data_IF_929660123482
#
_entry.id   IF_929660123482
#
_cell.length_a   1.000
_cell.length_b   1.000
_cell.length_c   1.000
_cell.angle_alpha   90.00
_cell.angle_beta   90.00
_cell.angle_gamma   90.00
#
_symmetry.space_group_name_H-M   'P 1'
#
loop_
_entity.id
_entity.type
_entity.pdbx_description
1 polymer ?
#
# COMPACT_ATOMS: atom_id res chain seq x y z
N UNK A 1 -69.49 -4.93 -14.68
CA UNK A 1 -69.66 -3.96 -14.24
C UNK A 1 -68.38 -4.11 -12.63
N UNK A 2 -67.33 -3.28 -12.86
CA UNK A 2 -66.34 -3.09 -12.00
C UNK A 2 -65.69 -4.73 -11.17
N UNK A 3 -64.13 -4.79 -11.61
CA UNK A 3 -62.54 -4.41 -11.23
C UNK A 3 -62.53 -3.96 -9.92
N UNK A 4 -61.61 -4.63 -9.16
CA UNK A 4 -60.30 -4.91 -9.13
C UNK A 4 -59.76 -5.92 -7.84
N UNK A 5 -58.39 -6.13 -7.66
CA UNK A 5 -57.83 -7.53 -7.84
C UNK A 5 -57.31 -8.19 -6.77
N UNK A 6 -56.41 -9.12 -6.70
CA UNK A 6 -55.46 -10.37 -6.28
C UNK A 6 -54.23 -9.74 -5.52
N UNK A 7 -54.00 -9.99 -4.46
CA UNK A 7 -52.46 -9.98 -4.14
C UNK A 7 -52.22 -11.00 -4.45
N UNK A 8 -50.68 -10.69 -4.93
CA UNK A 8 -49.52 -11.82 -4.74
C UNK A 8 -48.91 -11.46 -4.05
N UNK A 9 -48.06 -12.18 -3.04
CA UNK A 9 -47.12 -11.74 -1.96
C UNK A 9 -46.31 -12.05 -2.96
N UNK A 10 -45.37 -11.25 -3.04
CA UNK A 10 -43.87 -11.45 -3.44
C UNK A 10 -43.03 -11.48 -2.43
N UNK A 11 -42.39 -12.51 -2.15
CA UNK A 11 -40.85 -12.44 -1.41
C UNK A 11 -40.29 -12.07 -1.87
N UNK A 12 -39.53 -10.89 -1.30
CA UNK A 12 -38.64 -9.79 -1.85
C UNK A 12 -37.42 -10.33 -0.80
N UNK A 13 -36.29 -10.82 -1.36
CA UNK A 13 -34.69 -10.92 -0.44
C UNK A 13 -34.75 -9.14 -0.37
N UNK A 14 -34.54 -8.95 1.34
CA UNK A 14 -33.75 -7.81 2.00
C UNK A 14 -32.75 -8.40 1.73
N UNK A 15 -31.17 -7.97 1.10
CA UNK A 15 -30.18 -7.25 1.17
C UNK A 15 -29.97 -6.81 1.83
N UNK A 16 -29.26 -5.91 3.17
CA UNK A 16 -29.31 -4.90 3.66
C UNK A 16 -27.71 -4.59 3.40
N UNK A 17 -28.05 -4.03 2.03
CA UNK A 17 -26.56 -2.70 1.62
C UNK A 17 -26.91 -1.91 2.54
N UNK A 18 -25.80 -1.46 3.43
CA UNK A 18 -25.10 -0.45 4.76
C UNK A 18 -24.22 0.51 3.49
N UNK A 19 -24.82 1.07 2.95
CA UNK A 19 -24.19 1.96 2.43
C UNK A 19 -23.75 3.37 3.05
N UNK A 20 -22.75 3.98 2.60
CA UNK A 20 -22.42 5.27 3.59
C UNK A 20 -22.72 6.07 3.69
N UNK A 21 -23.86 6.94 3.95
CA UNK A 21 -24.70 8.35 3.93
C UNK A 21 -23.98 9.20 3.89
N UNK A 22 -22.90 9.71 4.73
CA UNK A 22 -22.16 10.82 4.59
C UNK A 22 -21.79 11.86 4.01
N UNK A 23 -21.43 10.84 2.55
CA UNK A 23 -20.82 11.77 1.21
C UNK A 23 -22.30 12.28 0.47
N UNK A 24 -23.44 11.48 0.53
CA UNK A 24 -24.15 12.16 -0.89
C UNK A 24 -24.56 13.79 -0.69
N UNK A 25 -24.75 13.99 0.92
CA UNK A 25 -25.49 15.16 1.02
C UNK A 25 -24.78 16.49 1.13
N UNK A 26 -23.54 16.27 0.56
CA UNK A 26 -22.82 16.96 0.65
C UNK A 26 -23.40 18.98 -0.51
N UNK A 27 -24.42 18.43 -1.09
CA UNK A 27 -25.11 19.63 -1.47
C UNK A 27 -25.51 20.95 -0.79
N UNK A 28 -25.79 20.33 0.29
CA UNK A 28 -26.55 21.01 1.31
C UNK A 28 -25.32 21.95 2.03
N UNK A 29 -24.31 22.19 1.64
CA UNK A 29 -23.05 23.21 2.16
C UNK A 29 -22.18 23.81 0.87
N UNK A 30 -22.52 24.71 0.33
CA UNK A 30 -22.21 26.04 0.18
C UNK A 30 -22.68 27.51 0.66
N UNK A 31 -21.77 28.28 0.97
CA UNK A 31 -20.99 29.32 -0.08
C UNK A 31 -20.32 29.91 1.24
N UNK A 32 -18.70 30.04 1.16
CA UNK A 32 -17.83 30.82 1.94
C UNK A 32 -16.82 31.13 0.59
N UNK A 33 -17.87 32.09 0.01
CA UNK A 33 -17.46 32.68 -1.12
C UNK A 33 -16.28 34.24 -0.63
N UNK A 34 -16.76 34.49 0.41
CA UNK A 34 -16.22 35.98 0.88
C UNK A 34 -16.60 36.37 2.49
N UNK A 35 -16.83 35.37 3.70
CA UNK A 35 -16.87 35.75 5.02
C UNK A 35 -15.65 35.28 5.91
N UNK A 36 -15.19 35.96 6.51
CA UNK A 36 -13.79 35.95 7.20
C UNK A 36 -14.27 34.79 8.94
N UNK A 37 -15.80 34.72 8.64
CA UNK A 37 -15.74 34.05 10.19
C UNK A 37 -16.31 32.72 9.77
N UNK A 38 -15.56 31.68 8.10
CA UNK A 38 -15.86 30.75 8.40
C UNK A 38 -14.55 29.38 8.81
N UNK A 39 -14.47 28.53 8.64
CA UNK A 39 -13.25 27.58 9.19
C UNK A 39 -13.49 26.33 8.46
N UNK A 40 -12.30 25.94 8.23
CA UNK A 40 -12.37 24.58 7.05
C UNK A 40 -12.34 23.74 8.27
N UNK A 41 -13.17 22.28 8.19
CA UNK A 41 -13.53 21.13 8.60
C UNK A 41 -12.90 19.88 7.56
N UNK A 42 -12.28 18.84 8.79
CA UNK A 42 -12.34 17.33 7.78
C UNK A 42 -13.51 16.49 7.91
N UNK A 43 -13.82 16.51 6.85
CA UNK A 43 -14.74 15.22 6.28
C UNK A 43 -14.36 13.67 6.89
N UNK A 44 -14.78 13.30 7.79
CA UNK A 44 -14.57 11.84 8.41
C UNK A 44 -15.74 11.19 7.62
N UNK A 45 -15.19 10.21 7.33
CA UNK A 45 -16.49 8.60 7.05
C UNK A 45 -16.92 7.90 8.47
N UNK A 46 -18.07 7.29 8.62
CA UNK A 46 -18.41 7.12 9.81
C UNK A 46 -17.66 5.50 10.22
N UNK A 47 -17.04 4.66 8.91
CA UNK A 47 -16.89 3.34 8.79
C UNK A 47 -15.11 3.28 8.72
N UNK A 48 -14.47 4.18 9.70
CA UNK A 48 -13.09 3.85 9.78
C UNK A 48 -12.14 3.91 8.63
N UNK A 49 -12.92 4.13 7.41
CA UNK A 49 -12.06 4.64 5.97
C UNK A 49 -10.94 5.78 6.00
N UNK A 50 -10.91 6.76 6.64
CA UNK A 50 -10.52 7.35 6.76
C UNK A 50 -10.88 9.09 6.00
N UNK A 51 -10.15 9.79 6.10
CA UNK A 51 -11.37 11.31 5.64
C UNK A 51 -11.14 11.53 3.96
N UNK A 52 -12.35 12.15 3.75
CA UNK A 52 -12.87 11.85 2.00
C UNK A 52 -12.74 13.30 1.69
N UNK A 53 -12.37 14.38 2.49
CA UNK A 53 -12.50 15.78 1.98
C UNK A 53 -12.26 16.68 3.06
N UNK A 54 -12.31 18.05 2.58
CA UNK A 54 -12.26 19.25 3.36
C UNK A 54 -13.62 19.76 3.39
N UNK A 55 -13.49 20.54 4.10
CA UNK A 55 -15.28 21.29 3.93
C UNK A 55 -15.13 22.45 4.39
N UNK A 56 -15.53 23.85 3.94
CA UNK A 56 -15.53 25.03 5.09
C UNK A 56 -17.30 25.50 4.99
N UNK A 57 -17.38 25.81 6.64
CA UNK A 57 -18.25 25.72 7.27
C UNK A 57 -18.26 27.28 8.18
N UNK A 58 -19.42 27.91 7.74
CA UNK A 58 -19.31 28.74 8.99
C UNK A 58 -19.44 29.11 10.20
N UNK A 59 -19.03 29.29 11.41
CA UNK A 59 -19.14 29.38 12.49
C UNK A 59 -20.60 29.06 12.92
N UNK A 60 -21.07 30.17 12.43
CA UNK A 60 -22.50 30.56 12.67
C UNK A 60 -23.59 29.47 12.78
N UNK A 61 -23.44 28.07 12.42
CA UNK A 61 -23.95 27.30 11.65
C UNK A 61 -23.44 26.18 13.11
N UNK A 62 -22.66 26.14 13.66
CA UNK A 62 -21.99 25.40 14.64
C UNK A 62 -22.70 25.75 16.45
N UNK A 63 -23.14 24.98 17.15
CA UNK A 63 -23.38 24.71 18.33
C UNK A 63 -22.32 25.54 18.73
N UNK A 64 -22.47 26.82 19.63
CA UNK A 64 -21.64 27.29 20.78
C UNK A 64 -21.54 26.43 22.45
N UNK A 65 -20.47 26.10 22.64
CA UNK A 65 -19.90 25.64 23.68
C UNK A 65 -20.93 26.20 24.71
N UNK A 66 -21.14 25.10 26.05
CA UNK A 66 -22.25 25.76 27.01
C UNK A 66 -20.88 25.78 28.53
N UNK A 67 -21.36 27.08 28.80
CA UNK A 67 -20.70 27.44 29.80
C UNK A 67 -21.62 27.29 31.25
N UNK A 68 -20.76 27.01 32.32
CA UNK A 68 -19.55 27.09 32.71
C UNK A 68 -18.99 25.25 32.44
N UNK A 69 -18.32 25.17 31.62
CA UNK A 69 -17.18 23.60 31.39
C UNK A 69 -16.73 23.24 29.94
N UNK A 70 -16.93 24.44 29.11
CA UNK A 70 -16.47 23.97 27.53
C UNK A 70 -17.03 22.49 27.16
N UNK A 71 -18.29 22.37 27.69
CA UNK A 71 -18.99 20.94 26.98
C UNK A 71 -20.12 21.25 26.10
N UNK A 72 -20.51 20.40 25.19
CA UNK A 72 -20.99 20.14 24.11
C UNK A 72 -22.45 19.49 24.66
N UNK A 73 -23.50 19.62 24.14
CA UNK A 73 -25.13 18.89 24.85
C UNK A 73 -24.78 17.50 24.10
N UNK A 74 -23.93 17.85 22.63
CA UNK A 74 -23.70 16.01 22.12
C UNK A 74 -22.56 15.45 22.67
N UNK A 75 -22.68 14.19 23.12
CA UNK A 75 -21.77 13.06 23.60
C UNK A 75 -20.36 13.22 22.90
N UNK A 76 -20.76 13.01 21.36
CA UNK A 76 -19.71 12.99 20.57
C UNK A 76 -19.26 14.34 19.99
N UNK A 77 -19.76 15.47 20.64
CA UNK A 77 -18.93 16.40 20.23
C UNK A 77 -18.27 16.95 21.59
N UNK A 78 -16.97 17.55 20.53
CA UNK A 78 -16.32 18.22 21.27
C UNK A 78 -15.79 19.82 21.16
N UNK A 79 -15.94 20.29 21.98
CA UNK A 79 -15.58 22.06 22.28
C UNK A 79 -14.28 22.24 22.13
N UNK A 80 -14.05 23.39 20.71
CA UNK A 80 -13.36 23.82 20.22
C UNK A 80 -13.09 25.23 19.99
N UNK A 81 -11.74 25.81 20.19
CA UNK A 81 -11.94 27.23 19.44
C UNK A 81 -11.35 27.69 18.32
N UNK A 82 -11.72 28.02 17.41
CA UNK A 82 -10.94 28.15 15.71
C UNK A 82 -10.63 29.27 15.69
N UNK A 83 -8.97 29.68 15.44
CA UNK A 83 -8.84 30.87 15.05
C UNK A 83 -9.76 32.00 14.04
N UNK A 84 -10.24 31.39 13.34
CA UNK A 84 -11.09 32.28 12.13
C UNK A 84 -12.81 32.55 13.12
N UNK A 85 -12.71 31.58 14.13
CA UNK A 85 -14.41 31.61 14.58
C UNK A 85 -14.27 32.99 15.52
N UNK A 86 -14.85 33.85 15.61
CA UNK A 86 -14.99 34.77 16.38
C UNK A 86 -15.27 34.11 18.06
N UNK A 87 -13.94 34.79 18.73
CA UNK A 87 -13.71 34.07 19.86
C UNK A 87 -14.14 33.57 20.86
N UNK A 88 -15.68 32.64 20.82
CA UNK A 88 -16.31 32.09 21.52
C UNK A 88 -16.23 30.72 20.45
N UNK A 89 -15.71 29.42 22.11
CA UNK A 89 -15.69 28.01 21.51
C UNK A 89 -17.13 27.36 20.81
N UNK A 90 -16.80 27.09 19.76
CA UNK A 90 -18.22 25.78 19.29
C UNK A 90 -17.81 24.17 19.80
N UNK A 91 -18.99 23.62 19.12
CA UNK A 91 -19.40 22.11 19.11
C UNK A 91 -18.86 21.62 18.53
N UNK A 92 -18.05 20.63 17.85
CA UNK A 92 -17.99 20.09 16.96
C UNK A 92 -17.52 18.68 17.00
N UNK A 93 -17.92 17.57 16.07
CA UNK A 93 -18.22 16.41 16.08
C UNK A 93 -16.66 15.52 16.51
N UNK A 94 -16.51 14.62 17.11
CA UNK A 94 -15.05 14.05 18.09
C UNK A 94 -14.68 13.07 16.59
N UNK A 95 -15.48 12.10 16.36
CA UNK A 95 -15.49 11.70 14.61
C UNK A 95 -14.32 12.14 13.46
N UNK A 96 -14.74 13.70 13.15
CA UNK A 96 -13.86 14.44 12.93
C UNK A 96 -12.32 15.37 12.93
N UNK A 97 -11.98 14.94 14.04
CA UNK A 97 -10.85 15.29 14.94
C UNK A 97 -9.39 14.70 14.43
N UNK A 98 -9.15 14.64 13.34
CA UNK A 98 -7.68 14.19 13.28
C UNK A 98 -6.57 15.19 12.25
N UNK A 99 -5.42 15.31 12.40
CA UNK A 99 -4.63 16.42 11.91
C UNK A 99 -4.33 16.95 10.56
N UNK A 100 -4.70 18.48 10.50
CA UNK A 100 -3.89 19.23 9.60
C UNK A 100 -3.78 18.50 7.65
N UNK A 101 -3.47 19.71 7.04
CA UNK A 101 -3.96 21.11 6.33
C UNK A 101 -5.03 21.12 5.44
N UNK A 102 -5.93 22.44 5.76
CA UNK A 102 -5.77 23.22 4.30
C UNK A 102 -5.19 24.12 3.43
N UNK A 103 -4.96 24.03 2.27
CA UNK A 103 -4.07 25.57 1.80
C UNK A 103 -4.70 26.65 2.38
N UNK A 104 -3.87 27.43 2.29
CA UNK A 104 -4.22 28.85 2.80
C UNK A 104 -3.66 30.18 1.77
N UNK A 105 -4.40 30.78 1.10
CA UNK A 105 -3.54 31.76 0.55
C UNK A 105 -3.55 32.36 2.00
N UNK A 106 -2.10 33.35 1.75
CA UNK A 106 -1.52 34.46 2.10
C UNK A 106 -1.42 34.21 4.09
N UNK A 107 -0.12 33.96 4.47
CA UNK A 107 1.24 34.99 5.01
C UNK A 107 1.02 35.34 6.94
N UNK A 108 1.95 34.74 7.30
CA UNK A 108 2.72 35.69 8.70
C UNK A 108 1.67 35.87 9.95
N UNK A 109 2.09 35.15 10.96
CA UNK A 109 2.54 35.43 12.30
C UNK A 109 2.35 34.47 13.40
N UNK A 110 2.89 33.55 13.98
CA UNK A 110 3.15 33.14 15.07
C UNK A 110 1.90 32.29 15.55
N UNK A 111 1.80 31.47 16.53
CA UNK A 111 3.37 30.33 17.30
C UNK A 111 3.04 29.02 16.74
N UNK A 112 4.18 28.39 17.18
CA UNK A 112 4.84 26.58 16.75
C UNK A 112 3.94 25.29 16.84
N UNK A 113 3.18 24.99 16.10
CA UNK A 113 2.23 23.92 15.96
C UNK A 113 3.01 22.98 16.68
N UNK A 114 2.76 21.45 17.46
CA UNK A 114 3.51 20.51 17.42
C UNK A 114 3.44 19.84 16.14
N UNK A 115 5.16 19.87 15.63
CA UNK A 115 5.28 19.55 14.45
C UNK A 115 4.55 17.84 14.13
N UNK A 116 3.81 17.85 12.71
CA UNK A 116 3.29 17.02 12.19
C UNK A 116 4.65 16.70 11.61
N UNK A 117 5.41 15.67 11.89
CA UNK A 117 6.98 15.68 11.26
C UNK A 117 6.47 14.55 9.98
N UNK A 118 6.38 15.65 9.41
CA UNK A 118 6.33 14.93 7.78
C UNK A 118 8.17 14.37 7.57
N UNK A 119 8.14 13.20 8.01
CA UNK A 119 9.53 12.74 7.44
C UNK A 119 10.02 12.51 5.75
N UNK A 120 10.07 14.02 5.32
CA UNK A 120 10.54 14.60 3.84
C UNK A 120 12.32 13.66 4.27
N UNK A 121 13.00 13.96 5.05
CA UNK A 121 14.97 14.11 5.55
C UNK A 121 14.76 12.29 6.07
N UNK A 122 14.00 11.61 6.22
CA UNK A 122 13.86 10.73 6.87
C UNK A 122 15.09 9.67 6.46
N UNK A 123 15.94 8.97 7.09
CA UNK A 123 16.88 8.22 7.01
C UNK A 123 16.83 6.68 7.41
N UNK A 124 17.66 5.82 6.47
CA UNK A 124 17.43 4.65 7.35
C UNK A 124 18.50 3.88 7.57
N UNK A 125 18.61 3.35 8.63
CA UNK A 125 19.94 2.74 9.57
C UNK A 125 20.26 2.12 8.18
N UNK A 126 22.11 2.64 8.48
CA UNK A 126 23.44 1.37 7.48
C UNK A 126 23.08 0.12 7.41
N UNK A 127 23.02 -0.20 9.18
CA UNK A 127 23.19 -1.74 8.75
C UNK A 127 21.71 -2.03 9.12
N UNK A 128 21.63 -3.48 8.45
CA UNK A 128 20.13 -4.04 8.07
C UNK A 128 20.49 -5.11 9.48
N UNK A 129 19.36 -5.92 9.56
CA UNK A 129 19.37 -6.78 10.53
C UNK A 129 18.20 -7.98 9.91
N UNK A 130 19.53 -9.08 9.74
CA UNK A 130 18.10 -10.28 9.18
C UNK A 130 16.80 -10.64 10.03
N UNK A 131 15.82 -10.84 9.52
CA UNK A 131 14.73 -10.95 9.85
C UNK A 131 13.79 -12.00 9.93
N UNK A 132 14.77 -12.79 8.67
CA UNK A 132 14.11 -13.75 7.96
C UNK A 132 14.96 -14.78 7.11
N UNK A 133 15.41 -16.03 7.35
CA UNK A 133 16.30 -16.68 6.80
C UNK A 133 17.62 -16.15 7.32
N UNK A 134 18.28 -16.39 6.01
CA UNK A 134 20.30 -16.01 7.11
C UNK A 134 20.88 -16.74 7.99
N UNK A 135 20.36 -17.72 7.73
CA UNK A 135 21.53 -19.38 8.10
C UNK A 135 21.74 -20.16 7.46
N UNK A 136 22.25 -19.83 5.84
CA UNK A 136 22.47 -20.13 4.59
C UNK A 136 21.28 -20.41 3.99
N UNK A 137 21.28 -21.14 2.93
CA UNK A 137 20.07 -21.38 2.12
C UNK A 137 19.82 -22.81 1.86
N UNK A 138 18.79 -23.10 2.07
CA UNK A 138 17.89 -24.44 2.34
C UNK A 138 16.52 -24.70 2.80
N UNK A 139 15.81 -25.63 3.39
CA UNK A 139 14.73 -25.66 3.60
C UNK A 139 14.25 -25.63 4.89
N UNK A 140 15.12 -25.66 5.63
CA UNK A 140 14.93 -25.49 6.91
C UNK A 140 14.25 -23.62 7.59
N UNK A 141 13.28 -24.16 8.71
CA UNK A 141 12.46 -22.89 8.77
C UNK A 141 13.54 -21.94 9.20
N UNK A 142 14.02 -21.80 9.49
CA UNK A 142 14.88 -20.81 9.71
C UNK A 142 16.23 -20.97 8.39
N UNK A 143 15.75 -20.94 7.15
CA UNK A 143 16.69 -20.93 5.88
C UNK A 143 15.69 -20.42 4.98
N UNK A 144 16.05 -19.81 4.15
CA UNK A 144 15.05 -19.43 2.60
C UNK A 144 15.90 -19.90 1.78
N UNK A 145 15.55 -19.84 0.38
CA UNK A 145 15.90 -19.99 -1.23
C UNK A 145 15.64 -19.51 -2.31
N UNK A 146 16.37 -18.33 -2.21
CA UNK A 146 16.00 -17.40 -3.44
C UNK A 146 14.69 -16.76 -3.47
N UNK A 147 14.59 -16.17 -1.90
CA UNK A 147 13.44 -15.59 -1.25
C UNK A 147 13.17 -14.23 -2.49
N UNK A 148 11.89 -14.12 -3.23
CA UNK A 148 11.37 -13.07 -4.60
C UNK A 148 10.80 -12.14 -4.09
N UNK A 149 9.72 -11.90 -3.20
CA UNK A 149 8.65 -10.89 -2.83
C UNK A 149 8.75 -11.39 -1.53
N UNK A 150 8.23 -10.13 -0.69
CA UNK A 150 7.71 -10.02 0.91
C UNK A 150 6.82 -9.18 0.52
N UNK A 151 5.77 -9.55 1.76
CA UNK A 151 4.70 -8.74 2.63
C UNK A 151 5.25 -7.82 3.95
N UNK A 152 4.79 -7.17 4.64
CA UNK A 152 4.78 -7.16 5.93
C UNK A 152 3.61 -6.31 6.34
N UNK A 153 2.70 -7.10 6.99
CA UNK A 153 1.78 -6.83 7.84
C UNK A 153 1.81 -5.84 8.88
N UNK A 154 0.64 -5.05 9.54
CA UNK A 154 0.15 -4.03 10.34
C UNK A 154 1.31 -4.51 11.97
N UNK A 155 1.01 -5.54 12.19
CA UNK A 155 1.76 -6.72 13.05
C UNK A 155 3.23 -6.60 13.34
N UNK A 156 3.88 -6.16 12.07
CA UNK A 156 5.30 -6.40 11.35
C UNK A 156 5.92 -7.76 11.65
N UNK A 157 4.77 -8.62 10.50
CA UNK A 157 4.56 -10.33 10.18
C UNK A 157 5.72 -9.68 9.08
N UNK A 158 6.66 -10.54 8.46
CA UNK A 158 7.22 -10.85 7.59
C UNK A 158 6.62 -12.19 6.98
N UNK A 159 6.07 -11.81 5.66
CA UNK A 159 5.58 -13.39 4.78
C UNK A 159 6.91 -13.15 3.78
N UNK A 160 7.17 -14.47 3.34
CA UNK A 160 8.10 -14.20 2.32
C UNK A 160 7.72 -15.57 1.44
N UNK A 161 7.67 -15.21 0.09
CA UNK A 161 7.47 -16.05 -1.12
C UNK A 161 9.42 -16.77 -1.30
N UNK A 162 9.40 -17.94 -0.36
CA UNK A 162 10.73 -18.96 -0.67
C UNK A 162 10.78 -19.93 -1.78
N UNK A 163 10.41 -18.89 -2.61
CA UNK A 163 10.41 -19.45 -4.15
C UNK A 163 11.61 -20.80 -4.45
N UNK A 164 12.34 -21.07 -4.51
CA UNK A 164 13.05 -22.87 -4.44
C UNK A 164 12.03 -23.34 -3.63
N UNK A 165 12.05 -23.02 -2.68
CA UNK A 165 11.45 -24.15 -1.71
C UNK A 165 9.89 -24.32 -1.51
N UNK A 166 9.35 -23.41 -2.96
CA UNK A 166 7.84 -23.51 -3.41
C UNK A 166 7.24 -23.83 -2.00
N UNK A 167 7.27 -22.47 -1.72
CA UNK A 167 6.29 -22.04 0.11
C UNK A 167 5.94 -20.46 0.06
N UNK A 168 5.42 -20.35 1.17
CA UNK A 168 5.23 -18.86 1.32
C UNK A 168 5.47 -19.44 2.93
N UNK A 169 6.38 -18.39 3.51
CA UNK A 169 6.93 -18.70 5.28
C UNK A 169 6.72 -17.08 5.56
N UNK A 170 6.15 -17.01 6.84
CA UNK A 170 6.00 -15.89 8.10
C UNK A 170 7.20 -16.62 9.15
N UNK A 171 7.30 -15.17 9.54
CA UNK A 171 8.02 -14.68 10.79
C UNK A 171 7.34 -13.46 11.35
N UNK A 172 7.15 -13.73 12.64
CA UNK A 172 6.66 -12.66 13.68
C UNK A 172 7.89 -12.08 14.25
N UNK A 173 7.62 -10.97 14.99
CA UNK A 173 8.74 -10.22 15.57
C UNK A 173 9.99 -10.46 16.37
N UNK A 174 10.47 -11.18 16.14
CA UNK A 174 11.75 -12.02 16.96
C UNK A 174 12.16 -13.46 16.93
N UNK A 175 11.24 -13.98 15.71
CA UNK A 175 11.01 -15.47 15.33
C UNK A 175 12.59 -15.76 14.91
N UNK A 176 12.76 -16.71 15.66
CA UNK A 176 14.33 -17.50 14.92
C UNK A 176 13.88 -18.70 13.92
N UNK A 177 12.58 -19.23 14.14
CA UNK A 177 11.95 -19.77 13.28
C UNK A 177 10.78 -18.93 12.42
N UNK A 178 10.53 -19.89 10.80
CA UNK A 178 9.48 -19.20 10.38
C UNK A 178 8.86 -20.40 10.68
N UNK A 179 7.01 -20.07 10.01
CA UNK A 179 6.06 -20.88 9.74
C UNK A 179 5.48 -21.09 8.70
N UNK A 180 5.22 -21.97 7.95
CA UNK A 180 4.37 -22.38 6.83
C UNK A 180 3.14 -21.54 6.58
N UNK A 181 2.52 -21.32 5.36
CA UNK A 181 1.32 -20.36 5.70
C UNK A 181 0.46 -20.83 4.45
N UNK A 182 1.07 -21.10 3.11
CA UNK A 182 1.12 -21.68 1.70
C UNK A 182 2.13 -23.02 1.10
N UNK A 183 1.62 -23.34 0.70
CA UNK A 183 2.61 -24.31 -0.04
C UNK A 183 3.51 -25.28 0.62
N UNK A 184 4.03 -25.77 0.72
CA UNK A 184 5.02 -26.91 1.37
C UNK A 184 5.47 -27.63 1.47
N UNK A 185 4.02 -28.41 0.58
CA UNK A 185 4.03 -30.22 -0.13
C UNK A 185 5.29 -30.32 -1.69
N UNK A 186 6.29 -29.59 -1.75
CA UNK A 186 7.58 -29.65 -2.69
C UNK A 186 6.29 -29.01 -4.07
N UNK A 187 7.45 -28.82 -4.76
CA UNK A 187 7.43 -28.38 -6.01
C UNK A 187 6.30 -29.41 -6.78
N UNK A 188 4.92 -28.27 -7.55
CA UNK A 188 3.89 -29.15 -8.20
C UNK A 188 3.10 -27.90 -8.47
N UNK A 189 1.83 -29.07 -9.82
CA UNK A 189 0.57 -27.65 -9.92
C UNK A 189 -0.69 -28.30 -8.78
N UNK A 190 -0.80 -28.89 -8.16
CA UNK A 190 -1.42 -29.23 -6.78
C UNK A 190 -2.07 -28.34 -5.92
N UNK A 191 -3.18 -28.54 -5.34
CA UNK A 191 -3.69 -27.28 -4.78
C UNK A 191 -3.16 -27.25 -3.76
N UNK A 192 -2.20 -27.64 -2.80
CA UNK A 192 -1.23 -27.43 -2.17
C UNK A 192 0.04 -26.91 -2.65
N UNK A 193 0.49 -26.88 -3.60
CA UNK A 193 1.74 -26.88 -4.24
C UNK A 193 2.01 -25.34 -4.81
N UNK A 194 3.11 -25.54 -4.70
CA UNK A 194 3.39 -23.84 -6.13
C UNK A 194 4.97 -24.95 -6.82
N UNK A 195 4.97 -23.63 -8.11
CA UNK A 195 5.86 -23.96 -8.90
C UNK A 195 6.71 -22.10 -9.14
N UNK A 196 7.65 -22.03 -8.52
CA UNK A 196 8.34 -20.98 -8.29
C UNK A 196 7.28 -19.34 -7.84
N UNK A 197 6.48 -19.32 -6.92
CA UNK A 197 5.62 -18.73 -6.71
C UNK A 197 6.84 -17.18 -6.34
N UNK A 198 6.16 -16.53 -6.88
CA UNK A 198 7.49 -15.10 -6.97
C UNK A 198 7.15 -13.72 -5.90
N UNK A 199 5.53 -13.63 -5.53
CA UNK A 199 5.29 -12.30 -5.15
C UNK A 199 3.84 -12.65 -4.35
N UNK A 200 3.34 -12.58 -3.49
CA UNK A 200 2.58 -12.50 -2.26
C UNK A 200 1.89 -10.83 -1.84
N UNK A 201 0.27 -11.02 -1.59
CA UNK A 201 -0.05 -9.93 -0.76
C UNK A 201 -1.20 -10.33 0.39
N UNK A 202 -1.37 -9.88 1.61
CA UNK A 202 -2.42 -10.19 2.39
C UNK A 202 -3.16 -9.21 2.38
N UNK A 203 -4.59 -10.17 2.37
CA UNK A 203 -5.64 -9.09 2.49
C UNK A 203 -5.86 -9.16 3.79
N UNK A 204 -7.17 -7.91 4.70
CA UNK A 204 -7.13 -7.89 5.87
C UNK A 204 -8.07 -8.86 6.86
N UNK A 205 -8.36 -9.59 5.58
CA UNK A 205 -9.09 -11.16 6.49
C UNK A 205 -7.92 -12.03 6.72
N UNK A 206 -6.81 -11.70 5.67
CA UNK A 206 -5.91 -12.90 6.38
C UNK A 206 -5.19 -13.42 5.44
N UNK A 207 -6.41 -13.75 4.22
CA UNK A 207 -5.88 -14.35 3.10
C UNK A 207 -4.88 -14.08 2.25
N UNK A 208 -4.18 -14.98 1.72
CA UNK A 208 -2.57 -14.87 1.32
C UNK A 208 -3.09 -15.50 -0.65
N UNK A 209 -2.63 -13.95 -0.89
CA UNK A 209 -2.68 -14.23 -2.68
C UNK A 209 -1.37 -14.08 -3.18
N UNK A 210 -0.82 -15.41 -3.87
CA UNK A 210 0.68 -15.61 -4.41
C UNK A 210 0.22 -15.75 -6.30
N UNK A 211 1.36 -15.35 -6.38
CA UNK A 211 1.44 -15.65 -7.91
C UNK A 211 2.52 -16.64 -7.99
N UNK A 212 1.83 -17.66 -8.59
CA UNK A 212 2.89 -19.34 -9.25
C UNK A 212 2.89 -19.43 -10.22
N UNK A 213 3.90 -18.62 -10.79
CA UNK A 213 4.78 -18.36 -12.17
C UNK A 213 4.65 -19.51 -13.11
N UNK A 214 5.32 -20.60 -12.43
CA UNK A 214 5.93 -21.23 -13.47
C UNK A 214 4.38 -22.17 -13.73
N UNK A 215 3.17 -22.13 -12.63
CA UNK A 215 1.70 -23.14 -12.81
C UNK A 215 1.11 -22.09 -13.85
N UNK A 216 1.62 -21.29 -14.24
CA UNK A 216 0.57 -19.66 -14.67
C UNK A 216 -0.74 -19.71 -14.20
N UNK A 217 -0.83 -19.28 -12.86
CA UNK A 217 -1.81 -19.00 -11.74
C UNK A 217 -1.59 -18.06 -10.72
N UNK A 218 -2.82 -17.49 -10.35
CA UNK A 218 -2.95 -16.93 -8.92
C UNK A 218 -3.45 -17.81 -7.89
N UNK A 219 -2.89 -17.85 -6.77
CA UNK A 219 -3.72 -19.05 -6.20
C UNK A 219 -3.54 -17.99 -4.60
N UNK A 220 -5.09 -18.24 -3.96
CA UNK A 220 -5.95 -17.43 -2.91
C UNK A 220 -5.69 -18.77 -1.84
N UNK A 221 -5.24 -18.11 -0.72
CA UNK A 221 -4.95 -19.38 0.59
C UNK A 221 -5.38 -18.39 1.73
N UNK A 222 -7.13 -18.98 1.97
CA UNK A 222 -7.30 -18.75 3.46
C UNK A 222 -6.79 -18.67 4.84
N UNK A 223 -6.70 -17.93 5.70
CA UNK A 223 -6.07 -17.99 6.50
C UNK A 223 -6.24 -19.46 7.33
N UNK A 224 -4.87 -20.12 7.61
CA UNK A 224 -4.73 -21.30 8.02
C UNK A 224 -5.27 -22.78 7.29
N UNK A 225 -5.54 -22.23 5.98
CA UNK A 225 -5.75 -23.36 4.70
C UNK A 225 -5.00 -23.98 4.59
N UNK A 226 -4.95 -25.96 4.46
CA UNK A 226 -4.28 -26.53 4.18
C UNK A 226 -3.72 -26.44 2.61
N UNK A 227 -4.72 -26.09 1.78
CA UNK A 227 -4.52 -25.81 0.46
C UNK A 227 -5.08 -24.62 -0.38
N UNK A 228 -5.06 -24.08 -1.76
CA UNK A 228 -5.32 -22.94 -2.36
C UNK A 228 -5.71 -23.25 -2.88
N UNK A 229 -7.21 -22.23 -3.13
CA UNK A 229 -7.53 -22.20 -4.41
C UNK A 229 -6.84 -20.99 -5.82
N UNK A 230 -7.73 -21.32 -6.78
CA UNK A 230 -6.94 -20.95 -8.13
C UNK A 230 -8.29 -19.88 -8.40
N UNK A 231 -7.67 -18.19 -8.09
CA UNK A 231 -8.21 -17.33 -8.61
C UNK A 231 -8.30 -16.58 -10.04
N UNK A 232 -7.08 -17.03 -10.39
CA UNK A 232 -6.93 -16.20 -11.84
C UNK A 232 -5.75 -17.10 -12.30
N UNK A 233 -6.10 -17.26 -13.71
CA UNK A 233 -4.96 -18.26 -14.61
C UNK A 233 -4.55 -16.90 -15.41
N UNK A 234 -3.25 -17.35 -15.67
CA UNK A 234 -2.57 -16.00 -16.08
C UNK A 234 -1.12 -16.18 -16.56
N UNK A 235 -0.79 -16.38 -17.71
CA UNK A 235 1.00 -16.16 -18.16
C UNK A 235 1.72 -15.99 -16.91
N UNK A 236 2.69 -16.72 -16.56
CA UNK A 236 3.70 -16.05 -16.22
C UNK A 236 3.66 -15.18 -15.01
N UNK A 237 2.82 -15.71 -14.15
CA UNK A 237 2.27 -14.20 -12.72
C UNK A 237 3.88 -13.44 -12.33
N UNK A 238 4.25 -12.33 -12.44
CA UNK A 238 5.27 -11.94 -11.42
C UNK A 238 4.77 -11.21 -10.55
N UNK A 239 4.62 -10.06 -10.76
CA UNK A 239 4.03 -8.85 -9.50
C UNK A 239 2.33 -8.77 -9.08
N UNK A 240 2.19 -8.38 -7.37
CA UNK A 240 0.73 -8.40 -7.37
C UNK A 240 0.38 -7.54 -6.17
N UNK A 241 -0.57 -6.81 -6.57
CA UNK A 241 -0.95 -5.71 -5.86
C UNK A 241 -2.43 -5.78 -4.82
N UNK A 242 -2.95 -5.18 -4.25
CA UNK A 242 -4.20 -5.06 -4.11
C UNK A 242 -4.06 -3.51 -3.40
N UNK A 243 -5.47 -2.94 -4.06
CA UNK A 243 -6.08 -1.81 -3.70
C UNK A 243 -6.53 -1.47 -2.50
N UNK A 244 -6.86 -0.57 -1.88
CA UNK A 244 -7.81 -0.07 -0.90
C UNK A 244 -9.07 -0.84 -0.75
N UNK A 245 -10.15 -1.36 -2.25
CA UNK A 245 -11.02 -1.58 -2.32
C UNK A 245 -11.43 -3.35 -2.11
N UNK A 246 -9.62 -3.66 -2.49
CA UNK A 246 -9.23 -5.22 -2.54
C UNK A 246 -9.42 -5.76 -3.90
N UNK A 247 -9.13 -4.82 -4.81
CA UNK A 247 -8.93 -5.07 -6.21
C UNK A 247 -7.82 -6.04 -6.27
N UNK A 248 -7.13 -6.98 -6.41
CA UNK A 248 -6.17 -7.18 -7.25
C UNK A 248 -5.72 -7.16 -8.51
N UNK A 249 -4.17 -6.65 -8.41
CA UNK A 249 -3.47 -6.26 -9.90
C UNK A 249 -2.44 -7.46 -9.85
N UNK A 250 -2.33 -8.49 -11.04
CA UNK A 250 -1.39 -8.80 -11.75
C UNK A 250 -0.56 -8.74 -13.07
N UNK A 251 0.74 -8.82 -12.98
CA UNK A 251 1.30 -8.56 -14.21
C UNK A 251 1.78 -9.86 -14.56
N UNK A 252 1.85 -9.83 -15.81
CA UNK A 252 1.91 -10.99 -16.35
C UNK A 252 3.29 -10.63 -17.74
N UNK A 253 4.12 -11.63 -17.86
CA UNK A 253 5.37 -11.39 -19.25
C UNK A 253 5.75 -12.36 -19.56
N UNK A 254 6.49 -12.17 -20.35
CA UNK A 254 6.95 -12.46 -21.72
C UNK A 254 5.86 -12.66 -22.91
N UNK A 255 4.76 -13.12 -22.73
CA UNK A 255 3.76 -13.56 -24.04
C UNK A 255 2.79 -12.45 -24.06
N UNK A 256 1.80 -12.40 -22.93
CA UNK A 256 0.67 -11.18 -22.96
C UNK A 256 1.26 -9.91 -22.49
N UNK A 257 2.42 -9.64 -21.90
CA UNK A 257 2.39 -7.98 -21.15
C UNK A 257 1.36 -7.38 -20.89
N UNK A 258 0.42 -8.31 -20.22
CA UNK A 258 -0.53 -8.12 -19.71
C UNK A 258 -1.03 -7.37 -18.01
N UNK A 259 -1.44 -6.08 -17.76
CA UNK A 259 -1.86 -6.03 -16.43
C UNK A 259 -3.77 -6.31 -16.47
N UNK A 260 -3.85 -7.41 -15.16
CA UNK A 260 -4.94 -8.11 -15.15
C UNK A 260 -5.16 -7.59 -13.83
N UNK A 261 -6.77 -7.19 -13.38
CA UNK A 261 -7.56 -6.63 -12.40
C UNK A 261 -8.45 -7.70 -11.95
N UNK A 262 -8.62 -8.25 -11.06
CA UNK A 262 -9.63 -9.13 -10.20
C UNK A 262 -10.30 -7.98 -9.15
N UNK A 263 -11.43 -7.81 -9.11
CA UNK A 263 -12.18 -6.55 -8.63
C UNK A 263 -12.84 -8.43 -7.55
N UNK A 264 -12.67 -7.88 -6.05
CA UNK A 264 -13.48 -8.47 -5.00
C UNK A 264 -15.07 -8.73 -5.40
N UNK A 265 -15.06 -10.48 -5.37
CA UNK A 265 -16.01 -10.89 -5.58
C UNK A 265 -16.43 -11.36 -7.23
N UNK A 266 -15.45 -11.06 -7.92
CA UNK A 266 -15.26 -11.30 -9.36
C UNK A 266 -14.65 -13.06 -9.49
N UNK A 267 -14.92 -13.48 -10.31
CA UNK A 267 -14.48 -14.95 -10.72
C UNK A 267 -13.06 -15.31 -11.71
N UNK A 268 -12.99 -14.05 -12.59
CA UNK A 268 -12.44 -13.97 -14.07
C UNK A 268 -12.02 -12.38 -13.53
N UNK A 269 -10.20 -12.19 -13.80
CA UNK A 269 -9.56 -11.30 -13.57
C UNK A 269 -9.64 -10.22 -15.58
N UNK A 270 -9.91 -9.21 -15.11
CA UNK A 270 -9.88 -8.68 -16.95
C UNK A 270 -8.75 -7.70 -16.70
N UNK A 271 -8.62 -8.07 -18.12
CA UNK A 271 -7.00 -7.36 -19.13
C UNK A 271 -7.47 -5.76 -18.73
N UNK A 272 -6.59 -4.67 -17.91
CA UNK A 272 -6.54 -3.44 -17.82
C UNK A 272 -5.81 -2.35 -18.89
N UNK A 273 -4.28 -3.35 -19.08
CA UNK A 273 -3.93 -2.72 -20.04
C UNK A 273 -3.05 -4.09 -20.56
N UNK A 274 -2.64 -3.45 -21.97
CA UNK A 274 -2.13 -4.48 -22.60
C UNK A 274 -0.33 -3.81 -23.53
N UNK A 275 0.15 -4.98 -24.03
CA UNK A 275 1.68 -4.51 -24.92
C UNK A 275 2.27 -3.82 -24.00
N UNK A 276 2.12 -3.65 -22.67
CA UNK A 276 3.41 -2.96 -21.74
C UNK A 276 4.84 -3.84 -21.99
N UNK A 277 5.81 -2.94 -21.37
CA UNK A 277 7.27 -3.67 -21.05
C UNK A 277 6.96 -4.64 -19.82
N UNK A 278 8.23 -5.01 -19.63
CA UNK A 278 7.77 -6.43 -19.08
C UNK A 278 7.90 -5.61 -17.45
N UNK A 279 6.72 -5.92 -17.14
CA UNK A 279 6.00 -5.40 -15.59
C UNK A 279 6.57 -6.40 -14.80
N UNK A 280 7.60 -5.65 -13.89
CA UNK A 280 8.05 -6.91 -13.13
C UNK A 280 7.20 -6.96 -11.56
N UNK A 281 7.65 -6.30 -10.17
CA UNK A 281 6.51 -6.17 -9.41
C UNK A 281 5.94 -4.86 -9.75
N UNK A 282 4.69 -4.80 -8.68
CA UNK A 282 3.54 -4.09 -8.71
C UNK A 282 3.39 -3.06 -7.64
N UNK A 283 2.52 -2.01 -7.72
CA UNK A 283 2.07 -1.65 -6.50
C UNK A 283 0.92 -0.37 -6.79
N UNK A 284 -0.10 -0.92 -6.12
CA UNK A 284 -1.44 0.10 -6.03
C UNK A 284 -1.69 0.85 -5.06
N UNK A 285 -1.65 2.24 -5.21
CA UNK A 285 -1.70 3.18 -4.91
C UNK A 285 -3.42 3.32 -4.55
N UNK A 286 -3.76 4.27 -3.50
CA UNK A 286 -5.07 4.35 -2.94
C UNK A 286 -6.06 5.08 -4.44
N UNK A 287 -5.57 6.09 -5.16
CA UNK A 287 -6.28 6.41 -6.19
C UNK A 287 -6.56 5.59 -7.31
N UNK A 288 -6.37 4.72 -7.74
CA UNK A 288 -6.17 3.43 -8.83
C UNK A 288 -5.42 4.33 -9.76
N UNK A 289 -3.86 4.43 -8.76
CA UNK A 289 -2.37 4.49 -10.06
C UNK A 289 -1.89 3.53 -9.48
N UNK A 290 -1.46 2.41 -10.51
CA UNK A 290 -0.46 1.15 -10.46
C UNK A 290 0.49 1.87 -10.45
N UNK A 291 1.71 1.84 -10.01
CA UNK A 291 3.30 1.88 -10.10
C UNK A 291 4.09 0.20 -10.32
N UNK A 292 4.72 0.36 -11.88
CA UNK A 292 5.49 -0.77 -11.93
C UNK A 292 6.58 -0.47 -12.21
N UNK A 293 7.59 -1.29 -12.10
CA UNK A 293 8.88 -1.99 -13.00
C UNK A 293 9.23 -2.12 -14.11
N UNK A 294 9.82 -1.49 -14.72
CA UNK A 294 10.41 -2.12 -15.89
C UNK A 294 11.29 -2.12 -16.25
N UNK A 295 12.09 -3.63 -16.05
CA UNK A 295 13.55 -4.38 -15.16
C UNK A 295 13.84 -3.79 -16.59
N UNK A 296 13.55 -4.50 -17.58
CA UNK A 296 14.75 -3.95 -18.98
C UNK A 296 14.89 -2.88 -19.66
N UNK A 297 14.02 -1.97 -19.53
CA UNK A 297 14.46 -0.66 -19.92
C UNK A 297 14.47 0.26 -18.82
N UNK A 298 14.48 -0.01 -17.73
CA UNK A 298 15.76 0.73 -16.15
C UNK A 298 14.38 2.07 -16.25
N UNK A 299 13.11 1.88 -16.03
CA UNK A 299 12.22 2.63 -16.13
C UNK A 299 10.82 2.60 -14.71
N UNK A 300 10.49 3.22 -14.19
CA UNK A 300 9.33 3.25 -13.36
C UNK A 300 8.27 3.52 -13.90
N UNK A 301 7.08 3.00 -14.39
CA UNK A 301 5.66 3.28 -14.85
C UNK A 301 5.02 3.89 -13.61
N UNK A 302 3.79 4.69 -13.78
CA UNK A 302 2.51 4.70 -13.26
C UNK A 302 1.36 4.82 -14.44
N UNK A 303 0.73 4.07 -14.09
CA UNK A 303 -0.59 3.70 -14.76
C UNK A 303 -1.74 4.03 -13.93
N UNK A 304 -2.81 5.23 -14.92
CA UNK A 304 -3.82 6.16 -14.39
C UNK A 304 -5.02 5.22 -14.71
N UNK A 305 -5.57 4.42 -13.69
CA UNK A 305 -6.88 2.92 -14.07
C UNK A 305 -7.87 4.24 -15.15
N UNK A 306 -8.21 5.40 -13.55
CA UNK A 306 -9.43 6.43 -14.33
C UNK A 306 -9.55 7.06 -15.55
N UNK A 307 -7.71 7.48 -15.99
CA UNK A 307 -7.46 7.85 -17.47
C UNK A 307 -7.32 7.39 -18.38
N UNK A 308 -6.97 5.82 -17.89
CA UNK A 308 -5.95 4.90 -19.26
C UNK A 308 -4.56 5.34 -19.40
N UNK A 309 -3.95 5.87 -18.50
CA UNK A 309 -2.68 6.98 -18.81
C UNK A 309 -1.50 6.29 -18.55
N UNK A 310 -0.32 5.98 -19.07
CA UNK A 310 0.64 5.13 -18.94
C UNK A 310 1.56 6.14 -19.14
N UNK A 311 2.56 6.45 -17.82
CA UNK A 311 3.45 7.63 -17.84
C UNK A 311 4.63 6.93 -17.07
N UNK A 312 6.09 7.29 -17.76
CA UNK A 312 7.49 7.41 -17.11
C UNK A 312 7.13 8.06 -15.59
N UNK A 313 8.00 7.79 -14.55
CA UNK A 313 7.89 8.36 -14.04
C UNK A 313 9.71 9.23 -13.14
N UNK A 314 10.22 7.71 -13.10
CA UNK A 314 11.77 7.38 -12.96
C UNK A 314 12.20 6.33 -14.13
N UNK A 315 13.35 7.40 -14.29
CA UNK A 315 14.09 6.40 -15.62
C UNK A 315 14.66 6.70 -17.11
N UNK A 316 15.54 6.76 -17.76
CA UNK A 316 15.65 6.84 -19.18
C UNK A 316 16.29 5.61 -19.75
N UNK A 317 16.08 5.77 -21.39
CA UNK A 317 16.94 4.31 -22.07
C UNK A 317 17.99 4.05 -21.47
N UNK A 318 17.88 3.02 -20.87
CA UNK A 318 19.49 2.37 -20.71
C UNK A 318 21.12 3.29 -20.30
N UNK A 319 21.17 2.48 -19.09
CA UNK A 319 22.78 2.32 -18.67
C UNK A 319 22.86 1.97 -17.21
N UNK A 320 24.15 1.43 -17.01
CA UNK A 320 25.31 1.23 -15.45
C UNK A 320 25.83 2.27 -15.11
N UNK A 321 24.92 3.49 -15.23
CA UNK A 321 25.83 4.85 -14.69
C UNK A 321 24.86 5.02 -13.52
N UNK A 322 25.68 5.45 -12.57
CA UNK A 322 25.12 5.73 -10.58
C UNK A 322 24.05 6.47 -10.77
N UNK A 323 23.71 7.49 -11.91
CA UNK A 323 22.39 8.55 -12.21
C UNK A 323 21.28 7.66 -12.78
N UNK A 324 21.73 6.12 -13.10
CA UNK A 324 20.38 5.52 -14.11
C UNK A 324 19.42 4.45 -13.07
N UNK A 325 18.66 3.66 -13.22
CA UNK A 325 18.40 2.34 -12.64
C UNK A 325 18.61 1.46 -13.25
N UNK A 326 19.41 0.80 -12.21
CA UNK A 326 19.94 -0.52 -12.81
C UNK A 326 18.88 -1.97 -12.33
N UNK A 327 18.58 -2.00 -13.62
CA UNK A 327 17.57 -2.84 -13.73
C UNK A 327 16.15 -3.52 -12.81
N UNK A 328 15.69 -2.01 -12.83
CA UNK A 328 14.54 -1.98 -11.49
C UNK A 328 13.75 -2.84 -11.39
N UNK A 329 13.54 -3.31 -10.34
CA UNK A 329 12.69 -5.16 -9.72
C UNK A 329 11.07 -5.26 -9.08
N UNK A 330 11.25 -4.00 -8.31
CA UNK A 330 10.27 -3.14 -6.83
C UNK A 330 10.04 -1.90 -7.22
N UNK A 331 8.95 -1.29 -6.71
CA UNK A 331 9.06 -0.25 -6.64
C UNK A 331 7.44 0.10 -5.20
N UNK A 332 7.39 1.25 -4.58
CA UNK A 332 6.56 1.25 -3.44
C UNK A 332 6.90 3.08 -3.71
N UNK A 333 5.18 3.68 -3.58
CA UNK A 333 5.19 4.94 -3.41
C UNK A 333 4.73 5.34 -1.94
N UNK A 334 4.80 6.17 -1.42
CA UNK A 334 4.35 6.19 0.11
C UNK A 334 3.72 7.86 -0.38
N UNK A 335 2.77 8.28 0.86
CA UNK A 335 1.29 9.24 0.48
C UNK A 335 2.21 10.62 0.65
N UNK A 336 3.22 11.22 0.57
CA UNK A 336 4.20 12.12 0.13
C UNK A 336 4.34 12.27 -1.39
N UNK A 337 4.28 10.77 -2.53
CA UNK A 337 4.87 10.51 -3.81
C UNK A 337 6.46 10.57 -3.66
N UNK A 338 6.69 10.43 -2.37
CA UNK A 338 8.12 9.78 -3.20
C UNK A 338 8.02 8.51 -3.27
N UNK A 339 9.24 7.67 -4.01
CA UNK A 339 9.30 6.64 -4.69
C UNK A 339 10.27 6.02 -4.56
N UNK A 340 10.11 4.87 -4.04
CA UNK A 340 11.25 3.60 -3.66
C UNK A 340 11.23 2.60 -4.29
N UNK A 341 12.74 2.28 -4.91
CA UNK A 341 13.17 1.57 -6.04
C UNK A 341 13.68 0.44 -5.36
N UNK A 342 13.31 -0.67 -5.71
CA UNK A 342 14.82 -1.98 -6.13
C UNK A 342 15.13 -2.03 -7.09
N UNK A 343 16.61 -1.52 -6.97
CA UNK A 343 17.66 -1.41 -8.31
C UNK A 343 18.34 -3.04 -8.02
N UNK A 344 18.05 -4.15 -8.85
CA UNK A 344 18.36 -5.51 -8.67
C UNK A 344 20.63 -5.48 -9.11
N UNK A 345 20.42 -4.47 -10.71
CA UNK A 345 21.64 -4.88 -10.70
C UNK A 345 22.75 -3.59 -10.10
N UNK A 346 22.41 -2.83 -9.07
CA UNK A 346 22.70 -2.13 -8.34
C UNK A 346 23.11 -2.12 -6.82
N UNK A 347 22.32 -3.25 -6.57
CA UNK A 347 22.73 -3.81 -5.36
C UNK A 347 21.93 -2.82 -4.08
N UNK A 348 21.20 -2.48 -4.43
CA UNK A 348 20.46 -1.15 -3.33
C UNK A 348 19.06 -1.02 -3.63
N UNK A 349 18.26 -0.05 -2.49
CA UNK A 349 17.29 0.26 -2.73
C UNK A 349 17.67 1.62 -2.90
N UNK A 350 16.87 2.63 -3.52
CA UNK A 350 16.69 4.28 -3.63
C UNK A 350 15.77 4.35 -3.18
N UNK A 351 15.66 5.97 -2.49
CA UNK A 351 14.63 6.85 -2.92
C UNK A 351 14.68 8.11 -3.74
N UNK A 352 13.31 8.25 -4.62
CA UNK A 352 13.16 9.64 -4.52
C UNK A 352 12.12 10.28 -4.72
N UNK A 353 12.25 11.39 -4.48
CA UNK A 353 11.86 12.69 -3.64
C UNK A 353 10.80 12.92 -5.50
N UNK A 354 9.84 13.78 -4.94
CA UNK A 354 9.18 14.00 -6.17
C UNK A 354 9.86 15.33 -6.70
N UNK A 355 9.75 15.12 -8.45
CA UNK A 355 10.53 16.00 -8.77
C UNK A 355 12.30 16.18 -8.74
N UNK A 356 12.38 15.14 -8.20
CA UNK A 356 13.71 15.00 -8.06
C UNK A 356 14.78 13.97 -8.87
N UNK A 357 16.12 14.45 -9.87
CA UNK A 357 16.60 14.05 -10.47
C UNK A 357 17.14 12.72 -10.87
N UNK A 358 17.41 12.87 -9.26
CA UNK A 358 18.40 11.47 -8.50
C UNK A 358 17.76 10.84 -7.66
N UNK A 359 17.95 9.57 -7.69
CA UNK A 359 17.83 8.56 -6.71
C UNK A 359 18.37 8.83 -5.07
N UNK A 360 18.22 8.96 -3.86
CA UNK A 360 19.31 8.67 -2.76
C UNK A 360 19.06 6.89 -2.23
N UNK A 361 20.58 6.44 -2.19
CA UNK A 361 20.54 5.18 -2.00
C UNK A 361 20.10 5.37 -0.26
N UNK A 362 19.08 4.52 0.22
CA UNK A 362 18.77 3.84 1.48
C UNK A 362 19.02 2.74 2.37
N UNK A 363 19.25 1.64 1.50
CA UNK A 363 19.78 0.80 1.74
C UNK A 363 20.90 0.02 0.53
N UNK A 364 21.86 -0.93 1.00
CA UNK A 364 22.84 -1.44 0.54
C UNK A 364 23.51 -0.04 -0.36
N UNK A 365 24.29 -0.36 -1.47
CA UNK A 365 24.55 0.71 -2.72
C UNK A 365 26.46 0.88 -2.28
N UNK A 366 27.11 0.19 -1.62
CA UNK A 366 28.40 0.15 -1.54
C UNK A 366 29.28 -0.69 -2.42
N UNK A 367 28.63 -2.07 -2.55
CA UNK A 367 29.12 -3.82 -2.75
C UNK A 367 28.37 -4.43 -2.58
N UNK A 368 28.13 -5.10 -3.96
CA UNK A 368 27.16 -6.31 -3.85
C UNK A 368 28.41 -7.18 -2.06
N UNK A 369 27.07 -7.96 -1.84
CA UNK A 369 28.30 -8.68 -0.27
C UNK A 369 26.83 -9.09 0.46
N UNK A 370 27.73 -9.82 1.81
CA UNK A 370 26.47 -10.62 2.22
C UNK A 370 26.95 -9.65 4.14
N UNK A 371 27.39 -8.24 4.35
CA UNK A 371 27.53 -7.91 5.46
C UNK A 371 26.44 -7.02 5.66
N UNK A 372 25.78 -6.40 6.41
CA UNK A 372 25.00 -6.08 7.33
C UNK A 372 24.06 -4.94 6.36
N UNK A 373 25.43 -3.93 5.80
CA UNK A 373 25.15 -2.77 5.18
C UNK A 373 24.95 -3.24 3.59
N UNK A 374 25.36 -4.39 2.89
CA UNK A 374 25.21 -4.86 1.43
C UNK A 374 23.85 -5.53 1.40
N UNK A 375 24.04 -5.71 -0.02
CA UNK A 375 22.76 -6.40 -0.76
C UNK A 375 23.24 -7.21 -1.62
N UNK A 376 22.58 -8.56 -2.12
CA UNK A 376 22.58 -8.97 -3.10
C UNK A 376 21.86 -9.57 -4.25
N UNK A 377 21.75 -8.87 -4.89
CA UNK A 377 20.51 -8.64 -6.39
C UNK A 377 19.10 -8.32 -5.51
N UNK A 378 19.00 -7.39 -4.70
CA UNK A 378 17.45 -7.33 -4.04
C UNK A 378 16.35 -7.48 -4.93
N UNK A 379 15.55 -8.00 -4.64
CA UNK A 379 14.23 -8.17 -5.72
C UNK A 379 13.00 -7.71 -4.61
N UNK A 380 12.31 -7.18 -4.07
CA UNK A 380 11.29 -6.46 -3.00
C UNK A 380 11.62 -5.79 -2.40
N UNK A 381 10.75 -5.00 -1.45
CA UNK A 381 10.77 -4.16 -0.47
C UNK A 381 9.24 -3.79 0.08
N UNK A 382 9.32 -3.89 1.71
CA UNK A 382 8.15 -3.42 2.37
C UNK A 382 8.47 -2.64 3.67
N UNK A 383 7.19 -1.47 4.15
CA UNK A 383 7.30 -0.50 4.76
C UNK A 383 6.92 -1.23 5.86
N UNK A 384 6.76 -0.84 6.79
CA UNK A 384 5.85 -1.52 8.02
C UNK A 384 5.24 -0.40 8.60
N UNK A 385 4.42 -0.54 10.20
CA UNK A 385 4.00 0.74 10.39
C UNK A 385 4.54 1.78 11.11
N UNK A 386 5.58 1.66 11.04
CA UNK A 386 6.77 2.58 11.74
C UNK A 386 7.79 2.95 11.09
N UNK A 387 7.71 2.84 9.99
CA UNK A 387 8.49 3.22 8.34
C UNK A 387 9.78 2.63 8.04
N UNK A 388 9.63 1.42 9.01
CA UNK A 388 11.28 0.40 8.66
C UNK A 388 11.14 -0.11 7.56
N UNK A 389 11.78 -0.19 6.47
CA UNK A 389 12.07 -0.97 5.73
C UNK A 389 12.69 -2.42 5.62
N UNK A 390 11.96 -3.17 4.54
CA UNK A 390 12.12 -4.95 4.68
C UNK A 390 12.69 -4.54 3.72
N UNK A 391 13.69 -5.61 2.75
CA UNK A 391 14.20 -6.04 2.04
C UNK A 391 14.29 -7.32 1.76
N UNK A 392 14.20 -7.66 0.58
CA UNK A 392 14.31 -9.28 -0.11
C UNK A 392 15.54 -9.44 -0.80
N UNK A 393 16.34 -9.86 0.02
CA UNK A 393 18.30 -9.94 -0.21
C UNK A 393 18.10 -10.94 -0.69
N UNK A 394 17.54 -11.37 -2.23
CA UNK A 394 17.61 -12.39 -2.66
C UNK A 394 18.84 -13.65 -2.95
N UNK A 395 19.88 -12.87 -3.47
CA UNK A 395 21.34 -13.65 -3.65
C UNK A 395 22.04 -14.08 -2.21
N UNK A 396 21.40 -13.27 -1.04
CA UNK A 396 21.88 -13.55 0.49
C UNK A 396 21.03 -14.57 1.19
N UNK A 397 19.76 -14.95 0.41
CA UNK A 397 18.92 -16.03 1.09
C UNK A 397 18.51 -15.53 2.42
N UNK A 398 18.01 -14.33 2.14
CA UNK A 398 17.22 -13.61 3.82
C UNK A 398 16.75 -12.13 3.24
N UNK A 399 15.48 -12.04 4.70
CA UNK A 399 14.91 -10.58 4.25
C UNK A 399 15.86 -9.67 5.21
N UNK A 400 16.70 -8.31 4.66
CA UNK A 400 16.82 -7.51 5.61
C UNK A 400 16.12 -6.11 6.39
N UNK A 401 16.07 -6.07 7.63
CA UNK A 401 15.79 -5.09 8.17
C UNK A 401 16.07 -3.88 8.34
N UNK A 402 16.07 -2.43 7.82
CA UNK A 402 16.84 -1.10 7.89
C UNK A 402 15.87 -0.37 8.68
N UNK A 403 16.00 0.25 10.09
CA UNK A 403 15.17 0.78 11.06
C UNK A 403 15.04 2.28 10.55
N UNK A 404 13.98 2.69 10.41
CA UNK A 404 14.07 4.42 9.77
C UNK A 404 14.64 5.57 11.37
N UNK A 405 15.48 6.18 11.13
CA UNK A 405 15.61 7.21 11.71
C UNK A 405 14.84 8.84 11.66
N UNK A 406 13.93 8.58 12.86
CA UNK A 406 12.94 9.50 13.14
C UNK A 406 13.74 10.50 13.69
N UNK A 407 14.90 10.76 14.13
CA UNK A 407 15.78 11.54 14.67
C UNK A 407 15.99 13.10 13.61
N UNK A 408 15.82 12.67 12.42
CA UNK A 408 16.12 13.75 11.02
C UNK A 408 14.65 13.71 10.51
N UNK A 409 13.82 13.69 11.10
CA UNK A 409 12.71 14.08 10.60
C UNK A 409 11.94 15.69 11.44
N UNK A 410 11.63 16.44 10.61
CA UNK A 410 11.59 17.67 11.52
C UNK A 410 9.86 18.27 11.31
#
# INVERSE_FOLDING_TARGET
MMTAPFRFLLFAIFSSYISSETCRDASQYSECSTNKDCGCFPLATSDKSGICGFLWVACSRLDPCQTPGNTCEKLDHKCVRHPQCNSAPVCYPISMIDKQICPSSEDTTSPSVPNNTICTTATWSRQGISVAGGFGWGNALNQLYYPMGIFVDVNRTVYVADTNNARVVKWTQNATFGQIVAGGYGVGSGTAQFYGPMDLVVDKDGAIYVTDNLNNRVQKWNRNAQVGQTVMIVQRPIGIALDGEESLYVSASYWSKDLLKLRKGETNGNVIATNLPELYYLFAHQNQSIYAADKNNGRIYRIDEKKGQISVIIGSLQGLSATQLGYPQSVLVDGSGAVYVVEYGHHRVTRWLPGANAGIAIAGGRSQGYQSDQLNFPTDIAFDVDGNLYVADYGNHRVQKFAIDKSTCR
#
